data_IF_730506015532
#
_entry.id   IF_730506015532
#
_cell.length_a   1.000
_cell.length_b   1.000
_cell.length_c   1.000
_cell.angle_alpha   90.00
_cell.angle_beta   90.00
_cell.angle_gamma   90.00
#
_symmetry.space_group_name_H-M   'P 1'
#
loop_
_entity.id
_entity.type
_entity.pdbx_description
1 polymer ?
#
# COMPACT_ATOMS: atom_id res chain seq x y z
N UNK A 1 -52.24 34.81 -22.30
CA UNK A 1 -50.62 35.07 -22.42
C UNK A 1 -50.10 35.11 -21.11
N UNK A 2 -50.57 33.91 -20.22
CA UNK A 2 -49.85 34.05 -18.96
C UNK A 2 -49.39 32.71 -18.19
N UNK A 3 -49.23 31.79 -18.99
CA UNK A 3 -49.13 30.56 -18.26
C UNK A 3 -47.97 30.15 -18.64
N UNK A 4 -47.12 30.74 -19.26
CA UNK A 4 -45.54 30.03 -20.00
C UNK A 4 -44.76 30.41 -18.86
N UNK A 5 -44.92 31.85 -18.57
CA UNK A 5 -43.71 32.23 -17.61
C UNK A 5 -43.51 31.61 -16.04
N UNK A 6 -44.52 30.88 -15.72
CA UNK A 6 -44.24 30.22 -14.55
C UNK A 6 -43.60 28.78 -14.19
N UNK A 7 -43.38 28.16 -15.34
CA UNK A 7 -42.40 27.22 -15.74
C UNK A 7 -41.16 27.23 -15.89
N UNK A 8 -40.57 28.41 -16.34
CA UNK A 8 -38.90 28.86 -16.11
C UNK A 8 -38.35 29.21 -15.22
N UNK A 9 -39.07 30.12 -13.78
CA UNK A 9 -38.39 30.39 -12.68
C UNK A 9 -38.41 28.63 -11.83
N UNK A 10 -39.31 27.88 -11.91
CA UNK A 10 -39.14 26.46 -10.87
C UNK A 10 -37.93 25.61 -11.58
N UNK A 11 -37.02 26.27 -11.99
CA UNK A 11 -35.48 24.94 -12.63
C UNK A 11 -34.45 25.38 -12.18
N UNK A 12 -34.49 26.99 -11.25
CA UNK A 12 -33.07 26.87 -10.70
C UNK A 12 -32.65 26.41 -9.38
N UNK A 13 -33.79 25.72 -8.81
CA UNK A 13 -33.77 25.85 -7.18
C UNK A 13 -32.90 23.85 -7.43
N UNK A 14 -32.03 24.22 -7.88
CA UNK A 14 -31.28 22.70 -7.89
C UNK A 14 -29.76 22.84 -7.31
N UNK A 15 -29.09 24.30 -7.31
CA UNK A 15 -27.73 24.16 -6.82
C UNK A 15 -27.42 23.19 -5.47
N UNK A 16 -26.92 22.24 -5.64
CA UNK A 16 -26.76 21.36 -4.31
C UNK A 16 -26.04 22.22 -3.15
N UNK A 17 -26.54 22.33 -2.26
CA UNK A 17 -26.08 22.85 -1.26
C UNK A 17 -24.99 21.80 -0.52
N UNK A 18 -23.81 22.03 -1.25
CA UNK A 18 -22.63 21.18 -0.47
C UNK A 18 -22.26 22.16 0.89
N UNK A 19 -23.18 21.43 1.61
CA UNK A 19 -22.91 21.36 3.30
C UNK A 19 -21.45 21.48 3.31
N UNK A 20 -20.70 23.01 3.75
CA UNK A 20 -19.20 22.96 4.13
C UNK A 20 -19.00 22.02 4.91
N UNK A 21 -19.86 21.88 5.95
CA UNK A 21 -19.56 21.02 7.14
C UNK A 21 -18.73 19.47 6.65
N UNK A 22 -19.09 18.92 6.04
CA UNK A 22 -18.46 17.79 5.30
C UNK A 22 -17.31 17.86 4.60
N UNK A 23 -16.70 18.69 5.03
CA UNK A 23 -15.01 18.45 4.61
C UNK A 23 -14.38 17.55 5.55
N UNK A 24 -13.76 16.78 4.64
CA UNK A 24 -13.36 15.38 5.46
C UNK A 24 -14.53 14.19 5.72
N UNK A 25 -15.24 14.14 5.82
CA UNK A 25 -16.00 13.09 5.47
C UNK A 25 -16.29 12.40 4.01
N UNK A 26 -15.62 10.94 4.42
CA UNK A 26 -15.66 9.77 3.19
C UNK A 26 -16.64 8.81 3.52
N UNK A 27 -17.60 8.62 1.80
CA UNK A 27 -18.28 7.44 2.24
C UNK A 27 -17.68 6.43 1.38
N UNK A 28 -17.84 5.01 1.58
CA UNK A 28 -17.56 3.64 0.87
C UNK A 28 -19.29 3.66 0.68
N UNK A 29 -19.19 3.23 -0.50
CA UNK A 29 -20.92 2.61 -1.31
C UNK A 29 -20.46 1.65 -1.74
N UNK A 30 -21.78 0.56 -2.10
CA UNK A 30 -21.42 -0.71 -2.28
C UNK A 30 -20.51 -1.75 -1.60
N UNK A 31 -20.64 -2.98 -2.39
CA UNK A 31 -19.92 -4.12 -1.70
C UNK A 31 -18.79 -4.81 -3.27
N UNK A 32 -17.76 -5.34 -2.36
CA UNK A 32 -17.37 -6.30 -3.32
C UNK A 32 -16.65 -5.52 -4.41
N UNK A 33 -16.87 -5.76 -5.90
CA UNK A 33 -16.19 -5.67 -6.81
C UNK A 33 -16.67 -4.35 -7.24
N UNK A 34 -17.79 -3.29 -6.97
CA UNK A 34 -18.16 -2.27 -7.08
C UNK A 34 -18.47 -1.42 -5.79
N UNK A 35 -17.49 -0.89 -5.53
CA UNK A 35 -17.27 -0.21 -4.35
C UNK A 35 -16.58 1.30 -4.78
N UNK A 36 -17.56 2.85 -4.60
CA UNK A 36 -17.25 3.63 -4.55
C UNK A 36 -16.82 4.36 -3.61
N UNK A 37 -16.00 5.27 -3.95
CA UNK A 37 -15.60 6.51 -2.62
C UNK A 37 -16.43 7.84 -2.67
N UNK A 38 -16.99 8.57 -2.11
CA UNK A 38 -17.44 10.22 -2.35
C UNK A 38 -17.97 10.43 -0.89
N UNK A 39 -17.49 11.95 -1.13
CA UNK A 39 -17.72 12.94 -0.06
C UNK A 39 -19.64 12.82 0.46
N UNK A 40 -20.49 12.42 -0.55
CA UNK A 40 -21.98 12.60 -0.40
C UNK A 40 -22.12 11.64 -0.23
N UNK A 41 -23.73 11.33 0.86
CA UNK A 41 -23.79 10.10 1.49
C UNK A 41 -23.98 9.07 0.73
N UNK A 42 -24.20 7.50 0.73
CA UNK A 42 -24.85 6.61 -0.33
C UNK A 42 -26.16 6.75 -0.41
N UNK A 43 -26.12 5.88 -1.65
CA UNK A 43 -28.20 5.86 -1.76
C UNK A 43 -28.63 5.30 -0.50
N UNK A 44 -30.05 5.70 -0.55
CA UNK A 44 -30.66 4.60 0.46
C UNK A 44 -30.96 3.50 0.40
N UNK A 45 -30.31 2.55 1.33
CA UNK A 45 -30.41 1.13 1.23
C UNK A 45 -29.34 0.53 0.38
N UNK A 46 -28.30 1.63 0.09
CA UNK A 46 -27.04 0.71 -0.50
C UNK A 46 -25.86 0.65 0.83
N UNK A 47 -25.14 -0.18 0.77
CA UNK A 47 -24.16 -0.89 1.64
C UNK A 47 -23.61 0.15 1.91
N UNK A 48 -23.15 1.12 3.14
CA UNK A 48 -22.19 2.11 3.21
C UNK A 48 -21.21 1.91 4.62
N UNK A 49 -20.14 2.37 4.25
CA UNK A 49 -19.55 2.78 5.46
C UNK A 49 -18.99 4.55 5.84
N UNK A 50 -18.94 5.06 6.86
CA UNK A 50 -19.00 6.39 6.90
C UNK A 50 -17.38 6.16 7.43
N UNK A 51 -16.50 7.29 6.90
CA UNK A 51 -15.23 7.79 7.66
C UNK A 51 -15.08 8.98 7.59
N UNK A 52 -14.20 9.32 8.83
CA UNK A 52 -13.75 10.83 8.90
C UNK A 52 -12.27 10.66 9.43
N UNK A 53 -11.22 11.37 9.06
CA UNK A 53 -10.40 11.98 9.01
C UNK A 53 -10.40 12.20 10.52
N UNK A 54 -9.05 11.68 11.50
CA UNK A 54 -8.99 12.24 12.47
C UNK A 54 -8.82 13.87 13.17
N UNK A 55 -9.22 14.35 13.61
CA UNK A 55 -9.09 15.83 14.01
C UNK A 55 -7.58 16.08 13.90
N UNK A 56 -7.43 17.13 13.39
CA UNK A 56 -5.40 17.42 13.42
C UNK A 56 -4.98 17.78 12.09
N UNK A 57 -3.76 18.54 11.61
CA UNK A 57 -3.07 18.62 10.66
C UNK A 57 -2.30 17.50 10.54
N UNK A 58 -2.69 16.25 9.56
CA UNK A 58 -1.95 15.35 9.21
C UNK A 58 -0.89 15.78 8.70
N UNK A 59 0.42 15.39 9.34
CA UNK A 59 1.58 15.83 8.82
C UNK A 59 2.27 14.86 7.25
N UNK A 60 2.22 15.79 6.54
CA UNK A 60 2.74 14.89 4.89
C UNK A 60 3.65 13.89 5.41
N UNK A 61 4.55 14.14 6.18
CA UNK A 61 5.27 12.72 6.76
C UNK A 61 4.83 11.58 6.80
N UNK A 62 3.70 11.68 8.21
CA UNK A 62 3.03 10.78 8.67
C UNK A 62 2.33 10.30 7.44
N UNK A 63 1.64 10.27 6.05
CA UNK A 63 1.10 10.04 5.43
C UNK A 63 1.80 9.32 3.57
N UNK A 64 3.13 9.40 4.32
CA UNK A 64 4.61 8.89 3.22
C UNK A 64 4.21 7.69 3.47
N UNK A 65 2.90 6.55 2.74
CA UNK A 65 3.26 5.31 2.38
C UNK A 65 4.68 4.82 1.85
N UNK A 66 5.02 3.45 1.95
CA UNK A 66 5.69 3.57 1.17
C UNK A 66 5.80 3.73 -0.45
N UNK A 67 6.22 4.50 -1.20
CA UNK A 67 5.90 4.92 -2.63
C UNK A 67 5.71 2.97 -3.35
N UNK A 68 4.11 3.59 -4.08
CA UNK A 68 3.83 2.51 -4.83
C UNK A 68 4.55 2.24 -6.43
N UNK A 69 5.64 2.00 -6.09
CA UNK A 69 6.85 0.98 -7.51
C UNK A 69 5.56 0.07 -8.02
N UNK A 70 4.99 0.98 -9.05
CA UNK A 70 4.25 0.37 -10.33
C UNK A 70 5.50 -0.46 -11.13
N UNK A 71 5.80 -1.70 -10.43
CA UNK A 71 6.26 -2.33 -11.47
C UNK A 71 5.46 -3.05 -12.21
N UNK A 72 6.11 -2.43 -13.84
CA UNK A 72 5.68 -2.66 -14.47
C UNK A 72 5.98 -4.54 -14.75
N UNK A 73 4.87 -5.73 -15.33
CA UNK A 73 4.62 -6.49 -15.67
C UNK A 73 6.05 -7.13 -16.29
N UNK A 74 6.62 -7.67 -15.63
CA UNK A 74 7.99 -8.21 -16.56
C UNK A 74 7.46 -9.25 -17.12
N UNK A 75 8.19 -9.07 -18.87
CA UNK A 75 7.58 -10.11 -19.97
C UNK A 75 8.68 -11.29 -19.43
N UNK A 76 7.90 -12.32 -19.36
CA UNK A 76 8.52 -14.17 -18.67
C UNK A 76 9.77 -14.00 -20.22
N UNK A 77 11.09 -13.51 -19.91
CA UNK A 77 12.18 -14.46 -20.80
C UNK A 77 12.73 -15.80 -20.04
N UNK A 78 12.05 -16.46 -21.18
CA UNK A 78 12.23 -17.84 -21.05
C UNK A 78 13.82 -18.37 -21.64
N UNK A 79 14.76 -18.91 -20.99
CA UNK A 79 15.79 -19.27 -21.55
C UNK A 79 16.41 -20.21 -20.44
N UNK A 80 16.27 -21.80 -19.99
CA UNK A 80 17.37 -23.01 -20.39
C UNK A 80 18.27 -22.68 -19.53
N UNK A 81 18.56 -23.58 -18.60
CA UNK A 81 19.96 -24.51 -18.08
C UNK A 81 19.73 -24.18 -16.42
N UNK A 82 19.91 -25.41 -15.63
CA UNK A 82 19.92 -26.87 -15.81
C UNK A 82 19.53 -27.38 -14.31
N UNK A 83 19.03 -28.85 -14.60
CA UNK A 83 18.72 -29.70 -13.59
C UNK A 83 19.30 -29.60 -12.15
N UNK A 84 18.38 -29.65 -11.33
CA UNK A 84 17.81 -30.16 -10.02
C UNK A 84 16.93 -30.42 -9.24
N UNK A 85 16.38 -31.26 -9.79
CA UNK A 85 15.34 -31.88 -9.38
C UNK A 85 15.01 -32.31 -7.99
N UNK A 86 14.74 -31.96 -7.03
CA UNK A 86 14.77 -32.45 -5.53
C UNK A 86 13.23 -32.14 -4.98
N UNK A 87 12.59 -33.12 -5.26
CA UNK A 87 11.18 -33.34 -4.36
C UNK A 87 10.34 -32.98 -3.96
N UNK A 88 9.19 -32.36 -4.70
CA UNK A 88 7.95 -31.59 -4.02
C UNK A 88 7.12 -32.63 -3.75
N UNK A 89 6.86 -32.54 -1.87
CA UNK A 89 6.26 -33.30 -1.13
C UNK A 89 5.33 -32.38 -0.32
N UNK A 90 4.21 -32.29 -0.44
CA UNK A 90 3.03 -31.26 0.47
C UNK A 90 3.10 -30.33 0.80
N UNK A 91 2.67 -29.33 0.48
CA UNK A 91 2.37 -27.93 1.23
C UNK A 91 1.15 -27.44 0.38
N UNK A 92 0.25 -27.25 1.17
CA UNK A 92 -0.72 -26.36 1.01
C UNK A 92 -0.88 -25.30 0.30
N UNK A 93 -1.61 -24.50 -0.41
CA UNK A 93 -1.27 -23.58 -0.81
C UNK A 93 -1.11 -22.72 0.43
N UNK A 94 -0.04 -22.38 1.09
CA UNK A 94 -0.25 -21.62 1.93
C UNK A 94 -1.05 -19.97 1.37
N UNK A 95 -1.51 -19.12 2.23
CA UNK A 95 -2.26 -18.10 2.26
C UNK A 95 -0.95 -17.47 1.40
N UNK A 96 -0.88 -16.14 0.68
CA UNK A 96 -0.10 -15.40 0.10
C UNK A 96 0.50 -14.18 1.23
N UNK A 97 1.15 -14.59 1.83
CA UNK A 97 2.10 -13.93 2.67
C UNK A 97 2.85 -13.08 2.19
N UNK A 98 2.46 -11.80 2.28
CA UNK A 98 3.00 -10.78 1.59
C UNK A 98 4.48 -10.62 2.42
N UNK A 99 5.32 -11.48 1.81
CA UNK A 99 7.01 -11.88 2.01
C UNK A 99 7.63 -10.47 1.98
N UNK A 100 8.19 -9.74 2.69
CA UNK A 100 8.42 -8.40 3.07
C UNK A 100 10.52 -8.34 2.46
N UNK A 101 10.57 -9.53 2.38
CA UNK A 101 11.99 -10.28 2.44
C UNK A 101 11.73 -11.37 1.20
N UNK A 102 12.56 -11.36 0.21
CA UNK A 102 12.31 -12.31 -1.04
C UNK A 102 13.34 -13.67 -0.44
N UNK A 103 14.23 -13.92 0.01
CA UNK A 103 14.77 -14.64 0.94
C UNK A 103 15.41 -14.46 2.44
N UNK A 104 14.21 -15.01 3.16
CA UNK A 104 14.31 -14.55 4.51
C UNK A 104 15.60 -15.49 5.38
N UNK A 105 16.23 -16.55 4.69
CA UNK A 105 17.00 -17.57 5.05
C UNK A 105 18.29 -16.68 4.53
N UNK A 106 18.46 -15.94 3.26
CA UNK A 106 19.68 -15.04 3.01
C UNK A 106 20.17 -14.36 3.61
N UNK A 107 18.54 -13.44 4.04
CA UNK A 107 18.88 -12.11 4.80
C UNK A 107 19.18 -12.53 6.75
N UNK A 108 18.85 -13.73 7.26
CA UNK A 108 19.54 -14.44 8.16
C UNK A 108 21.13 -14.66 8.57
N UNK A 109 21.17 -15.09 7.17
CA UNK A 109 22.75 -15.60 7.18
C UNK A 109 24.00 -14.24 6.98
N UNK A 110 23.46 -13.29 6.03
CA UNK A 110 24.23 -11.77 6.29
C UNK A 110 24.17 -11.58 7.44
N UNK A 111 23.00 -11.13 7.92
CA UNK A 111 22.95 -10.63 9.31
C UNK A 111 23.91 -11.47 10.52
N UNK A 112 23.87 -12.77 10.98
CA UNK A 112 24.94 -13.27 11.18
C UNK A 112 26.72 -13.42 10.64
N UNK A 113 26.16 -13.48 9.37
CA UNK A 113 28.25 -12.97 9.06
C UNK A 113 28.28 -11.61 9.35
N UNK A 114 27.10 -10.46 9.60
CA UNK A 114 27.94 -9.27 10.20
C UNK A 114 28.22 -9.61 11.69
N UNK A 115 27.71 -9.94 12.01
CA UNK A 115 27.73 -9.88 13.94
C UNK A 115 28.76 -10.65 13.84
N UNK A 116 29.48 -11.77 13.46
CA UNK A 116 30.22 -12.24 13.53
C UNK A 116 31.57 -11.70 12.87
N UNK A 117 31.28 -10.58 11.69
CA UNK A 117 32.73 -9.87 11.60
C UNK A 117 32.72 -8.56 12.51
N UNK A 118 32.11 -8.12 12.81
CA UNK A 118 32.02 -7.40 13.92
C UNK A 118 32.53 -7.62 15.23
N UNK A 119 31.83 -8.69 15.64
CA UNK A 119 32.38 -9.99 17.40
C UNK A 119 33.66 -9.90 16.88
N UNK A 120 34.70 -10.28 15.59
CA UNK A 120 35.88 -10.80 15.75
C UNK A 120 36.67 -10.05 15.81
N UNK A 121 36.90 -8.37 15.82
CA UNK A 121 37.50 -7.15 16.16
C UNK A 121 38.28 -7.05 17.52
N UNK A 122 38.97 -6.90 17.52
CA UNK A 122 39.88 -6.69 18.64
C UNK A 122 39.59 -5.29 19.15
N UNK A 123 39.14 -4.42 17.73
CA UNK A 123 38.85 -2.87 18.02
C UNK A 123 37.53 -2.65 18.16
N UNK A 124 36.73 -1.85 18.50
CA UNK A 124 35.69 -1.47 18.06
C UNK A 124 35.71 -0.83 16.43
N UNK A 125 34.39 -1.45 15.67
CA UNK A 125 34.24 -1.04 14.19
C UNK A 125 34.39 0.37 14.09
N UNK A 126 35.31 1.00 12.95
CA UNK A 126 34.47 2.35 12.59
C UNK A 126 33.20 2.64 11.64
N UNK A 127 33.06 3.27 11.43
CA UNK A 127 31.82 3.73 10.98
C UNK A 127 31.20 3.38 9.87
N UNK A 128 32.44 3.52 8.70
CA UNK A 128 32.57 2.99 7.00
C UNK A 128 32.31 1.73 7.45
N UNK A 129 32.94 1.26 8.30
CA UNK A 129 32.59 -0.45 7.98
C UNK A 129 31.42 -1.30 8.64
N UNK A 130 31.27 -0.31 9.48
CA UNK A 130 29.62 -0.93 10.31
C UNK A 130 28.25 -0.43 8.88
N UNK A 131 28.46 1.07 8.29
CA UNK A 131 27.89 1.16 7.27
C UNK A 131 27.80 0.09 6.08
N UNK A 132 29.22 -0.34 5.60
CA UNK A 132 29.52 -1.41 4.60
C UNK A 132 28.79 -2.83 5.13
N UNK A 133 28.61 -3.22 6.11
CA UNK A 133 28.10 -4.59 6.18
C UNK A 133 26.94 -4.42 6.55
N UNK A 134 25.78 -3.02 6.89
CA UNK A 134 24.33 -3.12 6.67
C UNK A 134 23.97 -2.72 5.57
N UNK A 135 24.51 -2.00 4.78
CA UNK A 135 24.19 -1.92 3.15
C UNK A 135 23.93 -3.68 2.45
N UNK A 136 25.11 -4.45 2.62
CA UNK A 136 24.99 -6.00 2.26
C UNK A 136 24.27 -6.72 2.64
N UNK A 137 23.87 -6.08 4.44
CA UNK A 137 22.65 -6.91 4.63
C UNK A 137 21.43 -6.09 4.10
N UNK A 138 21.82 -5.19 3.83
CA UNK A 138 20.28 -4.52 3.38
C UNK A 138 19.55 -4.77 1.94
N UNK A 139 20.86 -5.17 1.20
CA UNK A 139 20.52 -5.95 -0.19
C UNK A 139 20.34 -7.20 0.24
N UNK A 140 20.56 -8.01 1.08
CA UNK A 140 20.46 -9.21 0.85
C UNK A 140 19.01 -9.25 1.70
N UNK A 141 18.62 -8.85 2.06
CA UNK A 141 17.12 -8.83 2.64
C UNK A 141 16.18 -8.36 1.86
N UNK A 142 16.55 -7.48 0.72
CA UNK A 142 15.59 -6.98 -0.58
C UNK A 142 14.95 -7.88 -1.38
#
# INVERSE_FOLDING_TARGET
MHAAALWLLLSLAGAGQMDPTMAGVVYRCGQADAVRYQDVPCAAGEASHRWRPPAGRVDPADVAGPAIVKRAPAAAARGKAASRRRRIAGRKPAMALITIQQDPAACRRMQRQRENALRQRRRAPGYLLERAWDDRVRDACR
#
